data_IF_108289545732
#
_entry.id   IF_108289545732
#
_cell.length_a   1.000
_cell.length_b   1.000
_cell.length_c   1.000
_cell.angle_alpha   90.00
_cell.angle_beta   90.00
_cell.angle_gamma   90.00
#
_symmetry.space_group_name_H-M   'P 1'
#
loop_
_entity.id
_entity.type
_entity.pdbx_description
1 polymer ?
#
# COMPACT_ATOMS: atom_id res chain seq x y z
N UNK A 1 21.92 -12.26 26.67
CA UNK A 1 22.39 -12.26 25.60
C UNK A 1 22.31 -14.00 24.98
N UNK A 2 23.17 -15.23 26.07
CA UNK A 2 22.73 -16.29 25.78
C UNK A 2 21.70 -17.08 26.06
N UNK A 3 20.70 -16.76 26.30
CA UNK A 3 19.23 -17.02 26.54
C UNK A 3 18.29 -16.59 25.28
N UNK A 4 18.83 -15.77 24.53
CA UNK A 4 18.31 -14.88 23.03
C UNK A 4 18.45 -16.16 22.23
N UNK A 5 20.46 -16.30 22.28
CA UNK A 5 20.70 -16.93 20.98
C UNK A 5 19.99 -18.63 21.39
N UNK A 6 20.18 -18.88 22.47
CA UNK A 6 19.13 -20.26 22.79
C UNK A 6 17.95 -20.64 22.16
N UNK A 7 16.97 -19.45 22.54
CA UNK A 7 15.76 -19.69 21.81
C UNK A 7 15.92 -19.35 20.17
N UNK A 8 16.42 -18.41 19.65
CA UNK A 8 16.91 -17.92 18.23
C UNK A 8 17.28 -19.81 17.85
N UNK A 9 18.22 -20.36 18.18
CA UNK A 9 18.46 -21.92 17.76
C UNK A 9 17.89 -22.47 17.53
N UNK A 10 16.59 -22.91 18.57
CA UNK A 10 15.70 -23.74 18.67
C UNK A 10 14.53 -23.25 18.02
N UNK A 11 14.30 -22.34 17.54
CA UNK A 11 13.65 -21.30 16.86
C UNK A 11 13.53 -21.97 15.06
N UNK A 12 15.32 -21.89 14.72
CA UNK A 12 16.01 -22.20 13.75
C UNK A 12 15.91 -23.62 13.04
N UNK A 13 15.91 -24.29 14.47
CA UNK A 13 15.84 -26.02 14.21
C UNK A 13 14.51 -26.47 14.21
N UNK A 14 13.83 -25.59 14.31
CA UNK A 14 12.19 -26.29 14.78
C UNK A 14 11.66 -25.64 12.81
N UNK A 15 12.19 -24.38 12.45
CA UNK A 15 11.91 -23.68 10.90
C UNK A 15 12.40 -25.11 10.26
N UNK A 16 13.84 -24.96 10.32
CA UNK A 16 14.26 -26.14 9.36
C UNK A 16 14.01 -27.51 9.58
N UNK A 17 13.17 -27.87 10.61
CA UNK A 17 12.79 -29.47 10.83
C UNK A 17 11.91 -29.37 10.25
N UNK A 18 10.78 -28.04 10.11
CA UNK A 18 9.40 -28.08 9.53
C UNK A 18 9.67 -28.27 7.53
N UNK A 19 10.21 -27.44 7.17
CA UNK A 19 10.68 -27.28 6.24
C UNK A 19 11.31 -28.57 5.39
N UNK A 20 12.34 -29.64 5.93
CA UNK A 20 12.84 -30.52 5.41
C UNK A 20 12.07 -31.91 5.77
N UNK A 21 10.69 -31.69 6.61
CA UNK A 21 9.86 -32.61 6.91
C UNK A 21 8.69 -32.42 5.43
N UNK A 22 8.34 -31.32 5.33
CA UNK A 22 7.65 -30.78 3.82
C UNK A 22 8.09 -31.33 2.38
N UNK A 23 9.82 -30.53 2.79
CA UNK A 23 9.81 -30.99 1.32
C UNK A 23 10.59 -31.96 0.76
N UNK A 24 11.24 -32.59 1.65
CA UNK A 24 11.48 -34.32 1.47
C UNK A 24 10.47 -35.80 1.99
N UNK A 25 9.61 -35.98 1.83
CA UNK A 25 8.65 -36.75 2.05
C UNK A 25 9.04 -38.13 2.07
N UNK A 26 9.83 -38.61 1.25
CA UNK A 26 10.03 -39.88 1.20
C UNK A 26 11.76 -40.28 2.59
N UNK A 27 12.22 -39.50 3.10
CA UNK A 27 12.79 -39.90 4.04
C UNK A 27 12.38 -38.88 5.04
N UNK A 28 11.39 -38.46 5.52
CA UNK A 28 10.83 -37.80 7.31
C UNK A 28 11.56 -38.61 8.24
N UNK A 29 11.84 -39.63 8.16
CA UNK A 29 12.19 -40.35 9.24
C UNK A 29 13.58 -40.01 9.74
N UNK A 30 14.73 -39.90 8.87
CA UNK A 30 15.72 -39.37 8.80
C UNK A 30 15.79 -38.14 9.36
N UNK A 31 15.09 -37.65 8.87
CA UNK A 31 14.92 -36.16 9.02
C UNK A 31 14.06 -35.45 10.46
N UNK A 32 13.57 -36.05 10.69
CA UNK A 32 12.67 -36.36 12.10
C UNK A 32 14.06 -36.66 13.19
N UNK A 33 14.62 -37.50 12.78
CA UNK A 33 15.62 -38.38 13.76
C UNK A 33 17.00 -37.54 14.09
N UNK A 34 17.39 -36.57 13.02
CA UNK A 34 18.13 -35.58 13.03
C UNK A 34 17.41 -34.17 13.57
N UNK A 35 16.47 -34.28 13.61
CA UNK A 35 15.46 -33.24 14.41
C UNK A 35 15.67 -32.98 15.62
N UNK A 36 15.24 -34.19 16.20
CA UNK A 36 15.20 -34.47 17.42
C UNK A 36 16.59 -34.47 18.67
N UNK A 37 17.52 -35.06 17.19
CA UNK A 37 18.71 -35.09 17.66
C UNK A 37 18.96 -33.46 18.43
N UNK A 38 19.01 -32.65 17.72
CA UNK A 38 19.21 -31.36 17.60
C UNK A 38 18.64 -30.40 18.51
N UNK A 39 17.36 -30.48 19.06
CA UNK A 39 16.61 -30.29 19.46
C UNK A 39 16.43 -30.89 21.37
N UNK A 40 17.02 -31.80 21.13
CA UNK A 40 17.90 -32.12 22.82
C UNK A 40 18.72 -31.76 23.24
N UNK A 41 19.68 -31.60 22.23
CA UNK A 41 20.62 -30.97 22.73
C UNK A 41 20.49 -29.56 23.16
N UNK A 42 19.53 -28.85 22.12
CA UNK A 42 19.05 -26.90 22.10
C UNK A 42 18.51 -27.09 23.62
N UNK A 43 17.37 -28.06 24.05
CA UNK A 43 16.79 -28.06 24.76
C UNK A 43 17.52 -27.99 26.04
N UNK A 44 18.72 -28.54 26.33
CA UNK A 44 19.79 -29.07 27.25
C UNK A 44 20.35 -27.65 27.52
N UNK A 45 20.71 -26.62 26.54
CA UNK A 45 21.31 -25.48 26.18
C UNK A 45 20.14 -24.43 27.03
N UNK A 46 18.78 -24.64 26.48
CA UNK A 46 17.36 -23.90 26.88
C UNK A 46 17.82 -24.06 28.40
N UNK A 47 17.65 -25.34 28.64
CA UNK A 47 17.18 -25.15 30.26
C UNK A 47 18.25 -24.90 31.33
N UNK A 48 19.78 -24.66 30.73
CA UNK A 48 20.93 -23.85 31.38
C UNK A 48 20.43 -22.94 31.50
N UNK A 49 20.32 -21.72 30.38
CA UNK A 49 20.00 -20.51 30.41
C UNK A 49 19.22 -20.03 30.81
N UNK A 50 17.62 -21.39 31.13
CA UNK A 50 16.37 -20.39 31.96
C UNK A 50 17.10 -20.14 33.51
N UNK A 51 17.42 -20.79 33.97
CA UNK A 51 17.92 -20.54 35.58
C UNK A 51 18.76 -19.42 35.59
N UNK A 52 19.24 -19.00 34.28
CA UNK A 52 19.64 -17.36 34.19
C UNK A 52 18.68 -15.87 34.15
N UNK A 53 17.37 -16.38 34.11
CA UNK A 53 16.31 -15.62 33.46
C UNK A 53 16.52 -14.46 34.93
N UNK A 54 16.32 -14.63 36.18
CA UNK A 54 16.45 -13.94 37.25
C UNK A 54 17.36 -12.99 37.39
N UNK A 55 18.63 -13.92 36.98
CA UNK A 55 20.07 -13.17 37.55
C UNK A 55 20.66 -12.31 36.23
N UNK A 56 19.75 -11.50 35.33
CA UNK A 56 19.23 -10.52 34.32
C UNK A 56 18.61 -11.54 32.77
N UNK A 57 18.79 -12.27 33.06
CA UNK A 57 17.78 -12.27 31.53
C UNK A 57 16.40 -12.28 31.18
N UNK A 58 15.99 -11.19 32.21
CA UNK A 58 14.26 -10.90 32.04
C UNK A 58 14.94 -9.68 31.19
N UNK A 59 15.98 -8.68 31.55
CA UNK A 59 15.48 -7.77 30.19
C UNK A 59 15.51 -8.06 29.09
N UNK A 60 16.12 -9.12 28.53
CA UNK A 60 16.23 -9.21 27.03
C UNK A 60 14.65 -9.95 26.71
N UNK A 61 13.87 -10.71 27.86
CA UNK A 61 12.29 -11.06 27.28
C UNK A 61 11.47 -9.62 27.79
N UNK A 62 11.70 -8.90 28.12
CA UNK A 62 11.30 -7.56 28.17
C UNK A 62 11.21 -6.65 27.02
N UNK A 63 12.60 -6.31 26.15
CA UNK A 63 13.33 -6.11 25.18
C UNK A 63 12.03 -6.63 23.84
N UNK A 64 12.08 -8.20 24.00
CA UNK A 64 11.66 -8.60 23.00
C UNK A 64 10.48 -8.42 23.00
N UNK A 65 9.64 -8.93 24.32
CA UNK A 65 8.04 -8.39 24.37
C UNK A 65 7.76 -7.49 24.12
N UNK A 66 8.48 -5.97 24.22
CA UNK A 66 8.09 -4.39 24.11
C UNK A 66 7.91 -4.51 21.84
N UNK A 67 8.73 -5.61 21.63
CA UNK A 67 9.49 -5.13 20.05
C UNK A 67 7.93 -6.17 19.40
N UNK A 68 7.05 -7.10 20.27
CA UNK A 68 6.85 -7.97 19.69
C UNK A 68 5.33 -7.46 19.66
N UNK A 69 4.95 -6.50 20.86
CA UNK A 69 3.53 -6.09 21.12
C UNK A 69 3.60 -4.94 19.85
N UNK A 70 4.43 -4.53 20.08
CA UNK A 70 4.95 -3.13 18.66
C UNK A 70 4.38 -3.35 17.28
N UNK A 71 5.21 -4.44 16.96
CA UNK A 71 4.82 -5.73 15.49
C UNK A 71 3.33 -5.71 15.35
N UNK A 72 3.09 -6.53 16.43
CA UNK A 72 1.64 -7.10 16.95
C UNK A 72 0.39 -5.78 16.62
N UNK A 73 0.59 -4.75 16.88
CA UNK A 73 -0.42 -3.79 17.32
C UNK A 73 -0.12 -2.70 16.08
N UNK A 74 1.07 -2.68 15.34
CA UNK A 74 1.39 -2.38 13.61
C UNK A 74 0.44 -3.75 12.89
N UNK A 75 1.00 -4.36 13.02
CA UNK A 75 -0.22 -5.93 11.72
C UNK A 75 -1.60 -5.41 12.24
N UNK A 76 -1.71 -5.48 13.09
CA UNK A 76 -3.60 -5.55 13.41
C UNK A 76 -4.51 -3.89 13.15
N UNK A 77 -2.84 -2.77 13.14
CA UNK A 77 -3.34 -1.13 12.55
C UNK A 77 -3.36 -1.22 11.13
N UNK A 78 -2.98 -2.28 10.14
CA UNK A 78 -2.70 -2.69 8.82
C UNK A 78 -4.02 -3.29 8.61
N UNK A 79 -4.45 -4.23 9.29
CA UNK A 79 -5.25 -5.17 9.45
C UNK A 79 -6.88 -4.30 9.17
N UNK A 80 -7.03 -3.35 10.17
CA UNK A 80 -8.02 -2.73 10.28
C UNK A 80 -7.66 -1.36 9.18
N UNK A 81 -6.88 -1.09 8.34
CA UNK A 81 -6.69 0.22 7.89
C UNK A 81 -7.17 -0.66 6.09
N UNK A 82 -7.34 -1.73 6.02
CA UNK A 82 -7.50 -3.02 4.87
C UNK A 82 -8.82 -3.00 4.75
N UNK A 83 -9.17 -3.63 6.16
CA UNK A 83 -10.96 -3.75 6.27
C UNK A 83 -11.62 -2.42 6.23
N UNK A 84 -11.05 -1.23 6.31
CA UNK A 84 -11.93 -0.46 6.15
C UNK A 84 -12.09 0.39 5.05
N UNK A 85 -10.59 0.27 3.99
CA UNK A 85 -10.88 0.58 2.90
C UNK A 85 -12.09 0.03 1.83
N UNK A 86 -12.85 1.05 1.25
CA UNK A 86 -14.15 0.94 0.49
C UNK A 86 -13.65 1.52 -1.17
N UNK A 87 -14.13 0.44 -1.88
CA UNK A 87 -13.83 0.01 -3.05
C UNK A 87 -15.75 0.67 -3.70
N UNK A 88 -15.34 1.84 -4.78
CA UNK A 88 -16.38 2.11 -5.83
C UNK A 88 -16.16 1.46 -6.97
N UNK A 89 -17.27 1.03 -7.46
CA UNK A 89 -17.54 0.03 -9.05
C UNK A 89 -16.77 1.35 -9.53
N UNK A 90 -16.07 0.66 -10.92
CA UNK A 90 -15.85 1.42 -11.74
C UNK A 90 -16.92 1.52 -12.96
N UNK A 91 -18.07 1.02 -13.07
CA UNK A 91 -19.36 1.79 -13.57
C UNK A 91 -20.08 3.19 -12.91
N UNK A 92 -19.33 3.73 -12.05
CA UNK A 92 -19.88 4.70 -11.30
C UNK A 92 -18.81 5.85 -11.53
N UNK A 93 -17.38 5.42 -11.96
CA UNK A 93 -16.46 6.34 -12.21
C UNK A 93 -16.33 6.40 -13.38
N UNK A 94 -16.73 5.46 -14.06
CA UNK A 94 -16.34 5.75 -15.84
C UNK A 94 -17.34 6.99 -16.47
N UNK A 95 -18.82 7.04 -16.28
CA UNK A 95 -19.32 8.30 -16.24
C UNK A 95 -19.00 9.34 -15.99
N UNK A 96 -18.35 9.78 -14.67
CA UNK A 96 -17.88 11.27 -14.49
C UNK A 96 -16.30 11.40 -14.90
N UNK A 97 -15.95 10.21 -15.27
CA UNK A 97 -14.42 10.76 -15.86
C UNK A 97 -15.09 11.31 -17.23
N UNK A 98 -15.84 10.84 -17.84
CA UNK A 98 -16.30 11.22 -19.18
C UNK A 98 -16.84 12.75 -19.21
N UNK A 99 -17.39 12.65 -18.21
CA UNK A 99 -18.07 14.20 -17.59
C UNK A 99 -17.12 15.25 -17.32
N UNK A 100 -15.71 14.57 -16.76
CA UNK A 100 -14.74 16.02 -16.27
C UNK A 100 -13.63 16.28 -17.78
N UNK A 101 -13.54 15.09 -18.61
CA UNK A 101 -13.33 15.18 -19.36
C UNK A 101 -13.97 16.24 -20.55
N UNK A 102 -15.20 16.32 -20.43
CA UNK A 102 -16.05 17.01 -21.40
C UNK A 102 -15.69 18.35 -21.05
N UNK A 103 -16.05 18.75 -19.75
CA UNK A 103 -16.21 19.83 -19.27
C UNK A 103 -15.05 21.02 -19.16
N UNK A 104 -15.40 22.56 -20.12
CA UNK A 104 -14.79 22.95 -20.80
C UNK A 104 -14.04 24.33 -19.36
N UNK A 105 -14.89 24.18 -18.32
CA UNK A 105 -14.21 24.99 -16.94
C UNK A 105 -13.38 23.99 -16.52
N UNK A 106 -12.92 22.99 -16.40
CA UNK A 106 -11.97 22.48 -15.47
C UNK A 106 -10.61 22.67 -16.74
N UNK A 107 -9.40 23.19 -16.54
CA UNK A 107 -8.39 23.31 -17.09
C UNK A 107 -7.75 21.96 -17.00
N UNK A 108 -6.94 21.37 -17.97
CA UNK A 108 -5.72 20.25 -18.25
C UNK A 108 -5.13 20.67 -16.50
N UNK A 109 -4.72 19.35 -16.10
CA UNK A 109 -3.79 19.73 -14.70
C UNK A 109 -2.78 19.10 -15.54
N UNK A 110 -2.69 17.74 -16.20
CA UNK A 110 -1.44 16.80 -16.81
C UNK A 110 -2.36 16.18 -17.92
N UNK A 111 -1.52 15.67 -18.92
CA UNK A 111 -1.63 14.87 -20.07
C UNK A 111 -1.90 13.19 -19.32
N UNK A 112 -1.01 12.77 -18.56
CA UNK A 112 -0.65 11.99 -18.16
C UNK A 112 -1.12 12.14 -16.90
N UNK A 113 -1.92 11.54 -15.94
CA UNK A 113 -2.03 11.82 -14.46
C UNK A 113 -2.11 10.24 -13.97
N UNK A 114 -1.21 9.46 -12.86
CA UNK A 114 -1.50 8.41 -12.21
C UNK A 114 -1.91 8.55 -10.73
N UNK A 115 -2.59 7.59 -10.57
CA UNK A 115 -2.92 7.40 -8.94
C UNK A 115 -2.57 5.66 -8.96
N UNK A 116 -1.97 5.94 -7.86
CA UNK A 116 -1.58 4.36 -7.25
C UNK A 116 -2.97 3.96 -6.58
N UNK A 117 -3.48 2.33 -6.63
CA UNK A 117 -4.19 2.01 -6.38
C UNK A 117 -4.57 0.83 -5.40
N UNK A 118 -4.68 0.53 -4.72
CA UNK A 118 -4.48 -0.81 -3.59
C UNK A 118 -5.86 -2.13 -4.28
N UNK A 119 -6.72 -1.31 -5.11
CA UNK A 119 -7.42 -2.46 -6.45
C UNK A 119 -6.62 -3.46 -6.78
N UNK A 120 -6.89 -4.32 -6.52
CA UNK A 120 -6.22 -5.33 -7.47
C UNK A 120 -7.38 -5.84 -8.71
N UNK A 121 -8.49 -5.22 -9.07
CA UNK A 121 -9.42 -5.64 -10.10
C UNK A 121 -9.56 -4.37 -10.61
N UNK A 122 -9.42 -4.26 -12.03
CA UNK A 122 -9.62 -2.63 -12.56
C UNK A 122 -11.20 -2.78 -13.04
N UNK A 123 -11.90 -3.51 -11.96
CA UNK A 123 -13.19 -3.61 -12.11
C UNK A 123 -14.01 -2.15 -11.01
N UNK A 124 -13.05 -2.08 -9.90
CA UNK A 124 -12.94 -1.49 -8.91
C UNK A 124 -11.68 -0.42 -8.68
N UNK A 125 -12.37 0.59 -7.46
CA UNK A 125 -11.45 1.95 -7.37
C UNK A 125 -11.13 2.11 -6.19
N UNK A 126 -9.96 2.19 -5.57
CA UNK A 126 -10.37 3.10 -3.75
C UNK A 126 -11.39 3.94 -3.92
N UNK A 127 -11.96 4.08 -2.72
CA UNK A 127 -12.37 5.25 -2.53
C UNK A 127 -12.15 6.77 -2.02
N UNK A 128 -10.67 6.45 -1.52
CA UNK A 128 -9.97 7.66 -1.29
C UNK A 128 -9.21 7.82 -2.65
N UNK A 129 -8.97 7.46 -3.41
CA UNK A 129 -8.77 7.63 -4.90
C UNK A 129 -9.74 8.56 -5.77
N UNK A 130 -10.82 7.84 -5.51
CA UNK A 130 -12.28 8.82 -5.99
C UNK A 130 -12.38 10.05 -5.33
N UNK A 131 -12.08 10.08 -4.33
CA UNK A 131 -12.21 11.24 -3.40
C UNK A 131 -11.35 12.16 -4.17
N UNK A 132 -10.24 11.84 -4.21
CA UNK A 132 -8.96 12.42 -4.65
C UNK A 132 -9.05 13.05 -6.18
N UNK A 133 -9.66 12.59 -7.27
CA UNK A 133 -9.95 12.52 -8.42
C UNK A 133 -11.13 13.25 -8.53
N UNK A 134 -12.11 13.09 -7.57
CA UNK A 134 -13.78 13.96 -7.82
C UNK A 134 -14.27 15.34 -6.73
N UNK A 135 -14.06 14.50 -5.69
CA UNK A 135 -14.98 15.37 -4.68
C UNK A 135 -14.09 16.68 -4.60
N UNK A 136 -12.61 16.59 -4.08
CA UNK A 136 -11.84 17.70 -3.76
C UNK A 136 -11.71 18.54 -4.30
N UNK A 137 -11.13 18.39 -5.61
CA UNK A 137 -11.15 19.48 -6.94
C UNK A 137 -11.18 18.63 -7.95
N UNK A 138 -12.30 18.54 -9.28
CA UNK A 138 -11.56 17.84 -10.05
C UNK A 138 -10.51 18.07 -10.85
N UNK A 139 -9.99 16.68 -11.26
CA UNK A 139 -9.15 16.99 -11.78
C UNK A 139 -8.89 16.41 -13.38
N UNK A 140 -8.39 16.93 -13.76
CA UNK A 140 -8.87 16.85 -15.71
C UNK A 140 -7.50 16.68 -16.34
N UNK A 141 -7.45 15.39 -16.88
CA UNK A 141 -6.09 14.82 -18.01
C UNK A 141 -6.58 14.27 -18.80
N UNK A 142 -5.39 14.04 -19.79
CA UNK A 142 -6.12 13.33 -21.41
C UNK A 142 -6.13 12.17 -20.78
N UNK A 143 -4.95 11.42 -20.08
CA UNK A 143 -5.74 10.40 -19.79
C UNK A 143 -4.78 9.61 -18.21
N UNK A 144 -5.91 9.28 -18.09
CA UNK A 144 -5.83 8.41 -16.48
C UNK A 144 -5.65 7.35 -16.22
N UNK A 145 -4.12 6.82 -15.42
CA UNK A 145 -3.46 5.80 -15.31
C UNK A 145 -3.97 5.44 -13.63
N UNK A 146 -4.91 3.89 -13.64
CA UNK A 146 -4.81 3.42 -12.17
C UNK A 146 -3.76 2.12 -12.47
N UNK A 147 -2.95 2.57 -10.77
CA UNK A 147 -1.71 1.52 -10.80
C UNK A 147 -1.59 0.80 -9.87
N UNK A 148 -1.93 -0.49 -10.61
CA UNK A 148 -1.74 -1.35 -8.69
C UNK A 148 -0.19 -1.68 -8.98
N UNK A 149 0.53 -1.62 -7.82
CA UNK A 149 1.80 -2.59 -7.68
C UNK A 149 1.56 -4.00 -6.56
N UNK A 150 1.80 -4.75 -7.47
CA UNK A 150 1.76 -6.13 -6.56
C UNK A 150 3.37 -6.49 -6.58
N UNK A 151 3.97 -6.81 -5.40
CA UNK A 151 5.50 -7.27 -5.05
C UNK A 151 5.62 -9.13 -5.10
N UNK A 152 6.39 -9.45 -5.93
CA UNK A 152 5.95 -10.73 -5.84
C UNK A 152 7.13 -11.49 -5.34
N UNK A 153 6.93 -12.76 -4.82
CA UNK A 153 8.01 -13.65 -4.29
C UNK A 153 8.84 -13.89 -4.97
N UNK A 154 9.46 -13.63 -5.73
CA UNK A 154 9.99 -13.96 -6.91
C UNK A 154 11.41 -12.47 -6.26
N UNK A 155 12.62 -12.82 -6.43
CA UNK A 155 13.70 -11.98 -5.94
C UNK A 155 13.73 -11.08 -7.62
N UNK A 156 13.68 -10.81 -8.34
CA UNK A 156 14.18 -9.96 -9.44
C UNK A 156 12.38 -10.26 -10.61
N UNK A 157 12.46 -9.50 -11.35
CA UNK A 157 11.40 -10.21 -12.76
C UNK A 157 10.21 -8.63 -12.09
N UNK A 158 9.72 -8.28 -13.91
CA UNK A 158 9.22 -7.27 -13.96
C UNK A 158 7.80 -7.60 -14.58
N UNK A 159 6.97 -7.57 -14.60
CA UNK A 159 5.58 -7.98 -15.23
C UNK A 159 4.74 -7.02 -15.23
N UNK A 160 3.91 -6.79 -16.37
CA UNK A 160 2.87 -5.65 -16.13
C UNK A 160 1.70 -6.12 -17.55
N UNK A 161 0.98 -5.98 -16.93
CA UNK A 161 -0.42 -6.08 -17.90
C UNK A 161 -1.53 -4.29 -17.41
N UNK A 162 -2.14 -4.06 -18.89
CA UNK A 162 -2.59 -3.11 -19.49
C UNK A 162 -3.82 -3.16 -19.69
N UNK A 163 -5.28 -2.94 -18.57
CA UNK A 163 -6.43 -3.08 -19.01
C UNK A 163 -7.07 -1.92 -19.90
N UNK A 164 -7.69 -1.28 -21.02
CA UNK A 164 -8.21 -0.16 -21.24
C UNK A 164 -9.93 -0.44 -20.46
N UNK A 165 -10.25 0.75 -19.71
CA UNK A 165 -10.93 1.32 -19.33
C UNK A 165 -12.35 2.38 -20.09
N UNK A 166 -11.68 3.18 -20.31
CA UNK A 166 -12.30 3.87 -21.64
C UNK A 166 -11.10 4.00 -22.87
N UNK A 167 -11.96 3.74 -23.70
CA UNK A 167 -11.15 4.08 -25.22
C UNK A 167 -10.12 5.27 -25.12
N UNK A 168 -8.82 5.10 -24.80
CA UNK A 168 -8.03 6.52 -25.36
C UNK A 168 -7.94 7.15 -24.00
N UNK A 169 -8.73 6.83 -23.24
CA UNK A 169 -8.67 8.03 -21.88
C UNK A 169 -8.16 7.68 -20.47
N UNK A 170 -8.82 5.73 -20.33
CA UNK A 170 -8.38 5.46 -19.01
C UNK A 170 -7.86 4.39 -18.80
N UNK A 171 -6.96 3.79 -18.38
CA UNK A 171 -5.91 2.54 -18.23
C UNK A 171 -6.24 1.79 -17.17
N UNK A 172 -5.99 0.59 -16.54
CA UNK A 172 -5.49 0.28 -15.09
C UNK A 172 -4.02 -0.73 -15.41
N UNK A 173 -3.33 -0.40 -14.61
CA UNK A 173 -1.93 -1.24 -14.90
C UNK A 173 -2.02 -1.87 -13.91
N UNK A 174 -1.68 -3.02 -13.97
CA UNK A 174 -1.02 -3.81 -12.90
C UNK A 174 0.26 -4.35 -12.38
N UNK A 175 1.07 -3.47 -12.07
CA UNK A 175 2.66 -3.80 -12.26
C UNK A 175 3.16 -4.86 -11.05
N UNK A 176 3.68 -5.98 -11.59
CA UNK A 176 4.13 -6.77 -10.71
C UNK A 176 5.78 -6.57 -10.66
N UNK A 177 6.49 -6.66 -9.58
CA UNK A 177 7.94 -6.82 -9.15
C UNK A 177 8.30 -7.36 -8.01
N UNK A 178 9.52 -8.15 -8.65
CA UNK A 178 10.28 -9.26 -7.42
C UNK A 178 10.74 -7.84 -6.91
N UNK A 179 10.62 -8.42 -5.32
CA UNK A 179 10.54 -7.74 -4.31
C UNK A 179 12.25 -7.15 -4.02
N UNK A 180 13.39 -7.34 -4.66
CA UNK A 180 14.35 -7.28 -4.50
C UNK A 180 14.77 -6.17 -6.10
N UNK A 181 13.76 -5.96 -6.67
CA UNK A 181 13.69 -4.76 -7.49
C UNK A 181 13.38 -3.57 -7.66
N UNK A 182 14.47 -2.45 -7.56
CA UNK A 182 14.42 -1.01 -7.34
C UNK A 182 12.88 -0.68 -7.86
N UNK A 183 12.14 0.32 -7.09
CA UNK A 183 10.93 0.40 -7.61
C UNK A 183 10.81 1.95 -8.60
N UNK A 184 11.51 1.87 -9.69
CA UNK A 184 11.72 2.98 -10.45
C UNK A 184 10.45 3.16 -11.47
N UNK A 185 8.97 3.34 -10.91
CA UNK A 185 8.04 3.35 -11.11
C UNK A 185 7.77 4.51 -12.29
N UNK A 186 8.38 5.48 -12.27
CA UNK A 186 7.83 6.64 -13.40
C UNK A 186 8.73 5.83 -14.47
N UNK A 187 9.96 5.77 -14.42
CA UNK A 187 10.47 5.10 -16.07
C UNK A 187 9.37 3.72 -16.41
N UNK A 188 9.25 2.97 -15.43
CA UNK A 188 8.44 1.77 -15.69
C UNK A 188 7.16 2.24 -16.66
N UNK A 189 6.49 3.23 -15.79
CA UNK A 189 5.36 4.00 -16.78
C UNK A 189 5.25 4.38 -17.95
N UNK A 190 6.87 5.53 -18.50
CA UNK A 190 7.50 5.69 -19.53
C UNK A 190 7.39 5.06 -20.43
N UNK A 191 8.06 3.45 -20.10
CA UNK A 191 8.55 2.55 -21.07
C UNK A 191 6.78 2.15 -21.57
N UNK A 192 6.26 1.33 -20.83
CA UNK A 192 4.25 0.88 -20.86
C UNK A 192 4.03 2.01 -21.85
N UNK A 193 4.10 3.21 -21.65
CA UNK A 193 3.16 4.29 -23.07
C UNK A 193 4.41 4.08 -23.68
N UNK A 194 5.29 4.23 -24.33
CA UNK A 194 6.04 3.69 -25.54
C UNK A 194 5.79 2.89 -26.14
N UNK A 195 5.47 1.64 -25.87
CA UNK A 195 5.29 0.24 -25.95
C UNK A 195 3.63 0.54 -27.12
N UNK A 196 3.02 1.12 -26.27
CA UNK A 196 1.75 1.66 -26.68
C UNK A 196 1.49 3.18 -27.86
N UNK A 197 2.33 3.43 -27.59
CA UNK A 197 2.31 4.90 -28.60
C UNK A 197 3.07 3.67 -29.79
N UNK A 198 3.48 2.96 -30.14
CA UNK A 198 4.49 2.29 -30.79
C UNK A 198 3.12 1.62 -31.46
N UNK A 199 2.42 0.75 -30.87
CA UNK A 199 1.23 -0.15 -31.30
C UNK A 199 0.17 0.93 -32.15
N UNK A 200 0.40 2.27 -31.80
CA UNK A 200 -1.02 3.28 -32.25
C UNK A 200 -2.04 2.92 -31.15
N UNK A 201 -1.92 2.17 -29.81
CA UNK A 201 -2.99 2.41 -28.82
C UNK A 201 -3.35 3.66 -28.49
N UNK A 202 -2.37 4.66 -28.37
CA UNK A 202 -2.12 6.12 -27.64
C UNK A 202 -1.46 6.88 -28.77
N UNK A 203 -1.80 8.25 -28.01
CA UNK A 203 -1.05 9.28 -28.65
C UNK A 203 -0.14 9.68 -27.76
N UNK A 204 0.99 9.63 -28.65
CA UNK A 204 2.39 10.25 -27.92
C UNK A 204 2.31 12.03 -27.88
N UNK A 205 1.49 12.91 -27.97
CA UNK A 205 1.70 14.22 -27.79
C UNK A 205 1.19 14.44 -26.59
N UNK A 206 1.70 15.79 -26.29
CA UNK A 206 0.99 17.02 -25.29
C UNK A 206 -0.06 17.28 -25.45
N UNK A 207 -1.22 17.29 -24.43
CA UNK A 207 -2.73 18.08 -24.22
C UNK A 207 -1.91 20.18 -24.74
N UNK A 208 -1.00 19.87 -23.99
CA UNK A 208 -0.19 21.60 -23.73
C UNK A 208 0.02 21.76 -25.21
N UNK A 209 -0.41 22.72 -26.16
CA UNK A 209 -0.01 23.13 -27.33
C UNK A 209 1.20 23.48 -27.39
N UNK A 210 1.43 24.46 -26.32
CA UNK A 210 2.78 25.60 -26.07
C UNK A 210 4.26 24.30 -25.89
N UNK A 211 4.00 23.04 -25.37
CA UNK A 211 5.12 21.95 -25.55
C UNK A 211 4.95 20.83 -26.41
N UNK A 212 3.87 20.94 -27.15
CA UNK A 212 3.91 19.59 -28.01
C UNK A 212 4.81 19.96 -29.46
N UNK A 213 5.31 18.97 -29.28
CA UNK A 213 6.84 18.25 -30.46
C UNK A 213 8.01 19.41 -29.90
N UNK A 214 8.34 19.69 -29.01
CA UNK A 214 9.56 20.57 -28.53
C UNK A 214 9.91 19.60 -27.46
N UNK A 215 9.40 18.83 -26.80
CA UNK A 215 9.70 17.72 -25.98
C UNK A 215 9.52 16.35 -26.05
N UNK A 216 10.46 15.79 -26.12
CA UNK A 216 10.83 14.58 -26.66
C UNK A 216 9.25 13.53 -25.07
N UNK A 217 9.49 13.79 -24.17
CA UNK A 217 8.81 12.77 -23.18
C UNK A 217 7.56 13.81 -23.02
N UNK A 218 5.87 13.19 -22.94
CA UNK A 218 4.94 13.74 -22.48
C UNK A 218 4.71 13.68 -20.81
N UNK A 219 4.23 14.64 -20.22
CA UNK A 219 3.92 14.90 -18.79
C UNK A 219 3.42 13.86 -17.78
N UNK A 220 4.09 13.67 -17.15
CA UNK A 220 3.38 12.51 -16.50
C UNK A 220 3.04 13.45 -14.45
N UNK A 221 1.53 13.14 -14.14
CA UNK A 221 1.92 13.89 -12.74
C UNK A 221 1.38 12.49 -11.76
N UNK A 222 2.22 12.28 -10.79
CA UNK A 222 1.72 11.09 -9.88
C UNK A 222 0.79 11.40 -8.72
N UNK A 223 -0.25 11.35 -8.09
CA UNK A 223 -0.97 11.48 -7.67
C UNK A 223 -1.08 10.53 -6.54
N UNK A 224 -0.07 10.69 -5.33
CA UNK A 224 0.09 9.78 -4.31
C UNK A 224 -0.43 10.02 -2.79
N UNK A 225 -1.86 9.31 -2.53
CA UNK A 225 -3.05 9.26 -1.51
C UNK A 225 -2.29 8.99 -0.38
N UNK A 226 -1.97 10.31 0.54
CA UNK A 226 -1.97 9.84 1.97
C UNK A 226 -3.35 9.74 2.50
N UNK A 227 -3.79 8.10 2.97
CA UNK A 227 -5.37 8.54 3.67
C UNK A 227 -4.12 8.32 5.16
N UNK A 228 -5.88 9.00 6.07
CA UNK A 228 -5.45 9.25 7.47
C UNK A 228 -6.73 8.69 7.67
N UNK A 229 -6.56 8.09 9.17
CA UNK A 229 -8.13 7.52 9.83
C UNK A 229 -8.77 8.69 10.36
N UNK A 230 -9.69 9.18 9.85
CA UNK A 230 -10.51 10.46 10.75
C UNK A 230 -10.17 10.10 12.22
N UNK A 231 -10.22 11.42 13.04
CA UNK A 231 -10.45 11.04 14.97
C UNK A 231 -11.78 11.04 15.33
N UNK A 232 -12.59 11.12 14.42
CA UNK A 232 -14.02 10.61 15.18
C UNK A 232 -14.69 9.56 14.86
N UNK A 233 -14.00 8.36 14.65
CA UNK A 233 -14.21 6.89 14.48
C UNK A 233 -14.59 6.64 15.83
N UNK A 234 -16.12 6.26 15.89
CA UNK A 234 -15.84 4.82 16.82
C UNK A 234 -14.95 3.75 16.93
N UNK A 235 -13.92 4.59 17.49
CA UNK A 235 -12.82 2.98 17.51
C UNK A 235 -12.75 2.34 18.97
N UNK A 236 -12.78 1.27 18.80
CA UNK A 236 -12.71 0.60 20.31
C UNK A 236 -11.45 1.08 21.22
N UNK A 237 -11.52 1.54 22.46
CA UNK A 237 -9.93 1.97 22.75
C UNK A 237 -8.77 1.05 22.87
N UNK A 238 -9.03 -0.58 22.21
CA UNK A 238 -7.60 -1.28 21.89
C UNK A 238 -7.46 -0.71 19.82
N UNK A 239 -8.62 -0.15 19.37
CA UNK A 239 -8.17 -0.07 17.80
C UNK A 239 -7.96 1.37 17.86
N UNK A 240 -7.59 2.41 19.11
CA UNK A 240 -7.21 3.31 19.00
C UNK A 240 -5.59 3.48 19.19
N UNK A 241 -5.43 2.58 20.32
CA UNK A 241 -3.51 1.89 20.31
C UNK A 241 -3.12 1.97 19.38
N UNK A 242 -3.96 0.75 18.43
CA UNK A 242 -3.33 0.49 17.68
C UNK A 242 -3.20 1.32 16.34
N UNK A 243 -3.97 2.01 16.15
CA UNK A 243 -3.98 3.18 15.40
C UNK A 243 -2.93 4.17 16.21
N UNK A 244 -2.99 4.23 17.05
CA UNK A 244 -1.74 5.74 17.41
C UNK A 244 -0.10 4.64 17.30
N UNK A 245 0.22 3.06 17.68
CA UNK A 245 1.11 2.77 17.29
C UNK A 245 1.69 2.35 15.73
N UNK A 246 1.05 2.65 15.12
CA UNK A 246 1.07 2.31 13.58
C UNK A 246 1.21 4.01 13.03
N UNK A 247 0.71 5.02 13.70
CA UNK A 247 1.12 6.25 13.28
C UNK A 247 2.80 6.64 13.70
N UNK A 248 2.94 6.31 15.16
CA UNK A 248 4.38 6.18 15.12
C UNK A 248 5.32 5.29 14.54
N UNK A 249 5.06 4.59 14.29
CA UNK A 249 5.98 3.35 13.29
C UNK A 249 6.22 4.23 11.93
N UNK A 250 4.80 4.57 11.47
CA UNK A 250 4.67 5.47 9.63
C UNK A 250 5.31 6.96 10.17
N UNK A 251 5.64 7.42 11.42
CA UNK A 251 6.33 8.64 11.30
C UNK A 251 7.23 8.31 11.29
N UNK A 252 8.46 7.52 11.40
CA UNK A 252 9.70 7.18 11.27
C UNK A 252 10.30 6.40 10.38
N UNK A 253 9.11 5.72 9.35
CA UNK A 253 9.38 5.44 8.44
C UNK A 253 9.67 6.21 6.76
N UNK A 254 9.68 5.63 5.75
CA UNK A 254 9.83 6.40 4.55
C UNK A 254 8.67 7.02 4.41
N UNK A 255 8.46 8.16 3.37
CA UNK A 255 7.66 8.82 2.96
C UNK A 255 7.08 8.63 1.65
N UNK A 256 5.27 8.40 1.53
CA UNK A 256 4.65 8.22 0.73
C UNK A 256 5.28 7.87 -0.58
N UNK A 257 5.86 8.89 -1.17
CA UNK A 257 6.80 9.47 -2.80
C UNK A 257 7.66 7.95 -2.71
N UNK A 258 8.51 8.22 -1.46
CA UNK A 258 9.76 7.66 -1.54
C UNK A 258 9.85 6.58 -1.58
N UNK A 259 8.81 5.75 -0.91
CA UNK A 259 8.52 4.11 -1.24
C UNK A 259 7.91 3.71 -2.76
N UNK A 260 7.13 4.95 -3.34
CA UNK A 260 7.09 4.25 -4.88
C UNK A 260 8.56 4.79 -5.77
N UNK A 261 9.39 5.38 -5.28
CA UNK A 261 10.68 5.41 -6.15
C UNK A 261 10.44 6.80 -7.36
N UNK A 262 9.40 7.85 -6.81
CA UNK A 262 9.07 8.95 -7.50
C UNK A 262 9.74 10.08 -7.15
N UNK A 263 10.42 10.79 -8.23
CA UNK A 263 10.94 11.84 -8.69
C UNK A 263 9.91 13.05 -7.62
N UNK A 264 10.27 13.76 -6.67
CA UNK A 264 9.66 15.15 -5.83
C UNK A 264 8.94 16.21 -6.76
N UNK A 265 9.59 16.42 -8.11
CA UNK A 265 9.10 17.13 -9.00
C UNK A 265 7.40 17.30 -9.68
N UNK A 266 7.25 15.51 -9.44
CA UNK A 266 6.67 15.42 -10.75
C UNK A 266 5.20 14.52 -9.59
N UNK A 267 5.13 14.70 -8.14
CA UNK A 267 4.28 13.73 -7.03
C UNK A 267 3.72 15.10 -6.31
N UNK A 268 2.41 14.79 -6.80
CA UNK A 268 1.62 15.73 -5.98
C UNK A 268 0.89 14.48 -4.82
N UNK A 269 0.95 14.74 -3.36
CA UNK A 269 0.62 14.29 -2.28
C UNK A 269 -1.12 14.97 -1.63
N UNK A 270 -1.68 13.64 -2.01
CA UNK A 270 -2.99 14.22 -1.70
C UNK A 270 -3.65 13.62 -0.19
N UNK A 271 -4.10 14.49 1.06
CA UNK A 271 -4.42 14.10 2.28
C UNK A 271 -6.03 13.67 2.30
N UNK A 272 -6.25 12.49 1.96
CA UNK A 272 -7.98 12.20 2.17
C UNK A 272 -7.80 11.22 3.49
N UNK A 273 -9.32 11.94 4.42
CA UNK A 273 -9.68 11.21 5.33
C UNK A 273 -9.96 10.25 5.40
N UNK A 274 -10.40 8.87 5.67
CA UNK A 274 -10.72 7.63 5.74
C UNK A 274 -11.93 7.48 6.83
N UNK A 275 -13.15 8.06 6.72
CA UNK A 275 -14.02 7.74 7.86
C UNK A 275 -14.56 6.22 7.84
N UNK A 276 -14.77 5.69 9.10
CA UNK A 276 -15.23 4.30 10.09
C UNK A 276 -16.67 4.49 9.81
N UNK A 277 -17.22 5.40 9.85
CA UNK A 277 -18.83 5.71 10.34
C UNK A 277 -19.78 6.39 8.90
N UNK A 278 -20.49 5.47 8.78
CA UNK A 278 -21.71 5.90 7.84
C UNK A 278 -22.85 6.67 8.42
N UNK A 279 -22.48 7.60 9.98
CA UNK A 279 -23.28 8.29 10.86
C UNK A 279 -23.84 9.49 10.24
N UNK A 280 -22.72 9.93 9.31
CA UNK A 280 -23.11 10.85 8.96
C UNK A 280 -24.31 11.31 8.03
N UNK A 281 -25.43 10.40 8.16
CA UNK A 281 -26.51 10.76 7.79
C UNK A 281 -27.67 10.52 8.51
N UNK A 282 -27.59 10.95 10.34
CA UNK A 282 -28.48 11.13 11.12
C UNK A 282 -27.89 12.58 12.29
N UNK A 283 -26.81 13.43 11.59
CA UNK A 283 -27.12 14.52 12.25
C UNK A 283 -28.27 15.37 11.29
N UNK A 284 -29.00 15.79 11.91
CA UNK A 284 -29.94 16.40 11.89
C UNK A 284 -29.47 18.04 12.12
N UNK A 285 -29.20 18.76 10.60
CA UNK A 285 -28.78 20.35 10.80
C UNK A 285 -30.01 20.63 11.42
N UNK A 286 -30.27 21.27 12.85
CA UNK A 286 -31.41 22.13 12.79
C UNK A 286 -31.57 23.20 12.63
N UNK A 287 -32.17 23.18 11.53
CA UNK A 287 -31.89 24.69 10.57
C UNK A 287 -31.73 26.03 11.74
N UNK A 288 -31.01 26.79 11.83
CA UNK A 288 -30.89 27.82 12.86
C UNK A 288 -31.92 28.38 12.09
N UNK A 289 -33.12 29.07 13.32
CA UNK A 289 -33.87 29.82 12.65
C UNK A 289 -33.68 31.41 12.75
N UNK A 290 -33.69 32.06 11.54
CA UNK A 290 -32.96 33.26 11.13
C UNK A 290 -33.48 34.52 12.73
N UNK A 291 -31.99 34.61 13.51
CA UNK A 291 -32.48 35.89 14.20
C UNK A 291 -32.58 36.73 13.38
N UNK A 292 -33.53 37.31 13.05
CA UNK A 292 -33.42 38.92 12.93
C UNK A 292 -33.58 39.93 14.29
N UNK A 293 -32.21 40.40 13.99
CA UNK A 293 -32.05 41.47 14.94
C UNK A 293 -33.00 42.77 14.89
N UNK A 294 -34.05 42.88 15.11
CA UNK A 294 -34.53 44.34 14.84
C UNK A 294 -34.16 45.64 16.07
#
# INVERSE_FOLDING_TARGET
YGLAITIDMVMTSILLGFLLLVKYPKRRLMYLGIFLLFISIEGVFLMSNLGKVVSGGWFTLVLAATFFTLLFLYNKARELRTSITEYESMKKVIPLLSAVKMDKNIPFEATNIVFPTRSNSPNKLDTTVFHSLFNKKPRKADIVWFLHLDIQNEPWGVHYSVNEIIDKTCYYVSLQLGFKEEHHIEYMMRKIQRKMVEKNELSGESVFEAVRGNIEEVDYRFVVINSRVAIDNDLTPFQNICVKAYRFVKSTGLKPAEDFGLDKTNVTVDYVPISVTNTFEQDVIEDFEDYSIT
#
